data_IF_933071960435
#
_entry.id   IF_933071960435
#
_cell.length_a   1.000
_cell.length_b   1.000
_cell.length_c   1.000
_cell.angle_alpha   90.00
_cell.angle_beta   90.00
_cell.angle_gamma   90.00
#
_symmetry.space_group_name_H-M   'P 1'
#
loop_
_entity.id
_entity.type
_entity.pdbx_description
1 polymer ?
#
# COMPACT_ATOMS: atom_id res chain seq x y z
N UNK A 1 -2.71 12.17 19.36
CA UNK A 1 -1.81 13.11 18.59
C UNK A 1 -0.18 12.16 18.43
N UNK A 2 -0.05 12.16 16.97
CA UNK A 2 0.97 10.89 17.17
C UNK A 2 2.56 11.14 17.32
N UNK A 3 3.22 10.41 18.08
CA UNK A 3 4.87 10.80 18.01
C UNK A 3 5.42 9.80 16.97
N UNK A 4 6.75 10.52 16.77
CA UNK A 4 7.76 10.21 15.41
C UNK A 4 7.87 8.69 15.77
N UNK A 5 8.61 7.81 15.09
CA UNK A 5 9.37 6.53 15.47
C UNK A 5 10.51 7.01 15.79
N UNK A 6 11.25 6.51 17.22
CA UNK A 6 11.83 6.36 18.00
C UNK A 6 12.75 4.91 18.03
N UNK A 7 13.91 5.21 18.46
CA UNK A 7 14.74 3.38 18.71
C UNK A 7 14.93 3.48 20.00
N UNK A 8 14.43 2.75 20.36
CA UNK A 8 14.15 2.60 21.40
C UNK A 8 15.00 0.60 21.99
N UNK A 9 14.89 0.36 23.18
CA UNK A 9 15.87 -0.95 23.26
C UNK A 9 14.99 -1.78 22.52
N UNK A 10 13.70 -1.51 22.57
CA UNK A 10 12.90 -2.97 22.65
C UNK A 10 12.32 -3.35 20.71
N UNK A 11 12.48 -2.06 19.73
CA UNK A 11 12.62 -1.80 18.76
C UNK A 11 12.35 -0.32 18.00
N UNK A 12 11.62 -0.13 17.66
CA UNK A 12 11.38 0.81 17.39
C UNK A 12 9.71 1.36 17.24
N UNK A 13 9.33 2.10 17.76
CA UNK A 13 8.47 2.71 18.06
C UNK A 13 7.77 4.12 18.19
N UNK A 14 6.47 4.17 17.66
CA UNK A 14 5.79 5.04 17.52
C UNK A 14 4.38 5.33 18.52
N UNK A 15 4.20 6.06 19.03
CA UNK A 15 2.81 6.77 19.91
C UNK A 15 1.82 7.07 18.93
N UNK A 16 0.31 6.15 18.41
CA UNK A 16 -0.74 6.50 17.61
C UNK A 16 -1.63 6.26 18.40
N UNK A 17 -2.59 7.38 18.55
CA UNK A 17 -3.71 7.30 19.21
C UNK A 17 -4.83 6.32 18.95
N UNK A 18 -6.13 6.08 18.92
CA UNK A 18 -7.41 4.80 18.71
C UNK A 18 -7.36 5.66 17.34
N UNK A 19 -7.68 6.88 16.96
CA UNK A 19 -7.97 7.55 15.40
C UNK A 19 -7.52 7.41 14.68
N UNK A 20 -5.99 7.91 14.87
CA UNK A 20 -4.66 7.36 13.94
C UNK A 20 -4.38 6.27 13.70
N UNK A 21 -4.77 5.02 14.37
CA UNK A 21 -4.48 3.64 14.17
C UNK A 21 -5.81 3.39 13.34
N UNK A 22 -6.73 3.83 13.63
CA UNK A 22 -7.78 3.29 12.75
C UNK A 22 -8.31 3.79 11.65
N UNK A 23 -7.87 4.45 11.43
CA UNK A 23 -7.22 5.30 9.62
C UNK A 23 -6.45 4.75 8.91
N UNK A 24 -5.32 4.43 9.56
CA UNK A 24 -4.04 4.39 9.26
C UNK A 24 -4.65 2.81 8.93
N UNK A 25 -4.62 1.32 9.64
CA UNK A 25 -5.00 0.16 9.38
C UNK A 25 -5.86 -0.06 7.98
N UNK A 26 -7.25 0.61 8.35
CA UNK A 26 -8.13 0.92 6.87
C UNK A 26 -7.66 1.55 6.03
N UNK A 27 -6.41 2.53 5.43
CA UNK A 27 -5.99 2.58 4.30
C UNK A 27 -4.96 1.60 3.80
N UNK A 28 -4.60 0.72 4.42
CA UNK A 28 -3.83 -0.40 4.65
C UNK A 28 -4.29 -1.43 3.76
N UNK A 29 -5.84 -1.50 5.05
CA UNK A 29 -6.42 -3.15 4.69
C UNK A 29 -7.23 -2.40 2.89
N UNK A 30 -7.73 -1.38 2.52
CA UNK A 30 -7.77 -0.69 1.09
C UNK A 30 -6.48 -1.46 0.12
N UNK A 31 -5.87 -0.50 0.57
CA UNK A 31 -4.80 -1.02 -0.29
C UNK A 31 -4.19 -2.59 -0.80
N UNK A 32 -4.37 -3.53 0.53
CA UNK A 32 -4.28 -4.97 0.47
C UNK A 32 -5.60 -5.37 -0.29
N UNK A 33 -6.46 -4.85 -0.56
CA UNK A 33 -7.81 -5.31 -0.74
C UNK A 33 -7.25 -4.87 -2.59
N UNK A 34 -7.31 -3.95 -2.83
CA UNK A 34 -6.79 -3.81 -4.50
C UNK A 34 -5.64 -4.55 -4.79
N UNK A 35 -4.75 -5.19 -3.75
CA UNK A 35 -3.79 -5.65 -4.78
C UNK A 35 -4.28 -7.66 -4.01
N UNK A 36 -5.19 -8.01 -4.13
CA UNK A 36 -5.46 -9.18 -3.85
C UNK A 36 -6.09 -9.15 -5.39
N UNK A 37 -6.26 -10.82 -6.07
CA UNK A 37 -6.26 -10.78 -7.08
C UNK A 37 -7.91 -11.01 -7.45
N UNK A 38 -7.96 -10.38 -8.67
CA UNK A 38 -9.66 -10.36 -9.39
C UNK A 38 -9.73 -11.58 -9.89
N UNK A 39 -10.67 -12.30 -8.95
CA UNK A 39 -10.55 -13.84 -9.13
C UNK A 39 -12.17 -13.15 -9.79
N UNK A 40 -12.19 -12.99 -11.21
CA UNK A 40 -13.49 -13.55 -11.81
C UNK A 40 -14.22 -14.48 -11.39
N UNK A 41 -15.58 -14.95 -11.11
CA UNK A 41 -16.42 -15.86 -10.72
C UNK A 41 -16.56 -16.55 -12.29
N UNK A 42 -15.78 -18.18 -11.65
CA UNK A 42 -15.99 -19.00 -13.59
C UNK A 42 -17.44 -19.69 -13.46
N UNK A 43 -18.05 -19.42 -12.36
CA UNK A 43 -18.72 -19.87 -11.53
C UNK A 43 -19.07 -21.34 -11.44
N UNK A 44 -18.04 -22.08 -11.34
CA UNK A 44 -17.53 -23.02 -10.67
C UNK A 44 -17.49 -22.66 -8.73
N UNK A 45 -17.94 -23.56 -8.03
CA UNK A 45 -17.25 -22.74 -6.58
C UNK A 45 -15.79 -23.34 -6.18
N UNK A 46 -15.96 -24.42 -6.67
CA UNK A 46 -14.23 -25.05 -6.24
C UNK A 46 -13.43 -24.62 -7.43
N UNK A 47 -13.62 -24.36 -8.24
CA UNK A 47 -12.55 -23.32 -8.90
C UNK A 47 -12.26 -21.96 -8.77
N UNK A 48 -13.16 -21.48 -8.39
CA UNK A 48 -13.05 -20.61 -7.87
C UNK A 48 -12.59 -20.11 -6.33
N UNK A 49 -12.88 -20.78 -5.16
CA UNK A 49 -12.05 -21.36 -4.23
C UNK A 49 -10.78 -22.12 -4.51
N UNK A 50 -10.57 -22.84 -5.91
CA UNK A 50 -8.76 -22.33 -5.63
C UNK A 50 -7.86 -21.99 -5.76
N UNK A 51 -8.63 -21.00 -7.38
CA UNK A 51 -8.14 -19.71 -7.45
C UNK A 51 -8.05 -18.78 -6.49
N UNK A 52 -8.34 -18.64 -5.21
CA UNK A 52 -8.37 -17.83 -4.34
C UNK A 52 -7.30 -18.38 -3.39
N UNK A 53 -7.05 -19.72 -3.54
CA UNK A 53 -5.94 -20.23 -2.66
C UNK A 53 -4.69 -19.36 -3.37
N UNK A 54 -4.64 -19.45 -4.93
CA UNK A 54 -3.13 -19.22 -5.48
C UNK A 54 -2.52 -20.46 -5.65
N UNK A 55 -3.46 -21.48 -6.00
CA UNK A 55 -2.79 -22.74 -6.27
C UNK A 55 -3.43 -23.30 -7.59
N UNK A 56 -3.08 -22.83 -8.54
CA UNK A 56 -3.37 -23.21 -9.81
C UNK A 56 -2.87 -24.76 -10.17
N UNK A 57 -4.12 -25.35 -10.08
CA UNK A 57 -4.10 -27.35 -10.58
C UNK A 57 -4.76 -27.19 -12.07
N UNK A 58 -3.86 -27.10 -13.03
CA UNK A 58 -3.95 -27.09 -14.53
C UNK A 58 -4.59 -28.63 -14.02
N UNK A 59 -5.96 -28.70 -14.44
CA UNK A 59 -6.21 -30.13 -14.89
C UNK A 59 -7.68 -29.71 -15.84
N UNK A 60 -8.01 -29.58 -17.13
CA UNK A 60 -8.82 -30.07 -17.73
C UNK A 60 -9.60 -28.54 -18.65
N UNK A 61 -9.01 -27.57 -19.81
CA UNK A 61 -9.87 -27.63 -21.05
C UNK A 61 -11.14 -27.04 -20.92
N UNK A 62 -11.75 -26.21 -20.50
CA UNK A 62 -13.03 -25.63 -21.05
C UNK A 62 -13.13 -24.10 -21.27
N UNK A 63 -13.14 -24.05 -22.66
CA UNK A 63 -14.18 -22.39 -22.62
C UNK A 63 -13.54 -20.96 -22.16
N UNK A 64 -13.02 -20.53 -23.91
CA UNK A 64 -12.58 -19.06 -23.78
C UNK A 64 -13.48 -18.50 -23.26
N UNK A 65 -13.29 -17.77 -21.82
CA UNK A 65 -14.12 -16.50 -21.26
C UNK A 65 -13.43 -15.30 -22.59
N UNK A 66 -14.27 -15.06 -23.46
CA UNK A 66 -13.85 -13.38 -24.26
C UNK A 66 -12.74 -12.69 -22.93
N UNK A 67 -11.69 -12.34 -23.35
CA UNK A 67 -11.13 -10.87 -21.80
C UNK A 67 -12.61 -10.13 -22.17
N UNK A 68 -12.74 -9.85 -20.77
CA UNK A 68 -14.00 -8.91 -20.25
C UNK A 68 -12.56 -7.02 -19.99
N UNK A 69 -12.78 -6.52 -21.47
CA UNK A 69 -12.07 -5.37 -21.60
C UNK A 69 -10.45 -5.18 -20.32
N UNK A 70 -9.51 -6.15 -20.74
CA UNK A 70 -7.79 -6.51 -20.29
C UNK A 70 -7.10 -4.76 -19.90
N UNK A 71 -7.77 -3.82 -20.65
CA UNK A 71 -7.43 -2.17 -21.02
C UNK A 71 -7.57 -1.24 -20.33
N UNK A 72 -9.00 -1.71 -19.01
CA UNK A 72 -8.80 -0.25 -18.03
C UNK A 72 -8.36 -0.93 -16.51
N UNK A 73 -7.35 -1.83 -16.68
CA UNK A 73 -6.76 -1.74 -15.11
C UNK A 73 -6.60 -0.93 -14.43
N UNK A 74 -6.76 -0.83 -12.80
CA UNK A 74 -6.94 0.42 -11.92
C UNK A 74 -5.31 1.12 -12.06
N UNK A 75 -5.73 2.57 -12.49
CA UNK A 75 -4.40 3.08 -12.57
C UNK A 75 -3.29 3.13 -11.05
N UNK A 76 -3.62 2.99 -9.85
CA UNK A 76 -3.36 2.79 -8.66
C UNK A 76 -2.40 1.40 -8.76
N UNK A 77 -2.85 0.34 -9.59
CA UNK A 77 -2.31 -0.86 -9.56
C UNK A 77 -1.40 -1.20 -10.54
N UNK A 78 -0.94 -0.01 -11.59
CA UNK A 78 0.19 0.25 -12.43
C UNK A 78 1.35 1.09 -12.16
N UNK A 79 0.59 1.72 -10.80
CA UNK A 79 1.82 2.34 -9.77
C UNK A 79 2.29 1.66 -8.62
N UNK A 80 1.71 0.60 -8.05
CA UNK A 80 1.82 -0.15 -7.21
C UNK A 80 2.71 -1.62 -7.55
N UNK A 81 2.34 -1.92 -8.89
CA UNK A 81 2.61 -3.21 -9.57
C UNK A 81 3.78 -2.72 -10.92
N UNK A 82 4.89 -1.74 -10.92
CA UNK A 82 5.11 -1.80 -12.27
C UNK A 82 6.11 -2.33 -12.61
N UNK A 83 6.28 -2.10 -13.95
CA UNK A 83 6.76 -3.01 -15.23
C UNK A 83 8.19 -2.70 -15.15
N UNK A 84 9.06 -3.72 -15.23
CA UNK A 84 10.45 -3.77 -15.65
C UNK A 84 10.76 -3.39 -16.67
N UNK A 85 10.08 -3.37 -17.76
CA UNK A 85 10.38 -3.15 -19.04
C UNK A 85 9.97 -2.12 -19.72
N UNK A 86 10.70 -1.28 -20.10
CA UNK A 86 10.23 -0.21 -20.68
C UNK A 86 10.39 -0.17 -22.67
N UNK A 87 10.20 -0.49 -23.44
CA UNK A 87 9.88 -0.36 -24.85
C UNK A 87 9.12 -1.65 -25.67
N UNK A 88 8.85 -2.40 -24.95
CA UNK A 88 7.78 -3.42 -25.77
C UNK A 88 6.87 -4.20 -25.04
N UNK A 89 5.83 -3.51 -25.20
CA UNK A 89 4.17 -4.00 -25.01
C UNK A 89 4.30 -5.58 -24.18
N UNK A 90 4.56 -6.46 -25.32
CA UNK A 90 4.17 -7.87 -25.60
C UNK A 90 4.88 -8.79 -24.34
N UNK A 91 6.32 -8.13 -24.16
CA UNK A 91 7.45 -8.61 -23.73
C UNK A 91 6.92 -7.64 -22.01
N UNK A 92 6.84 -6.78 -21.75
CA UNK A 92 6.08 -5.84 -20.48
C UNK A 92 4.80 -6.99 -19.89
N UNK A 93 4.08 -6.81 -20.89
CA UNK A 93 2.83 -8.23 -20.72
C UNK A 93 3.22 -9.70 -19.83
N UNK A 94 4.56 -10.30 -21.16
CA UNK A 94 4.98 -11.47 -20.49
C UNK A 94 5.45 -11.53 -19.26
N UNK A 95 6.27 -10.46 -18.74
CA UNK A 95 6.77 -10.04 -17.86
C UNK A 95 6.06 -9.90 -16.74
N UNK A 96 4.99 -9.02 -16.80
CA UNK A 96 3.77 -9.14 -15.96
C UNK A 96 3.31 -9.89 -15.43
N UNK A 97 2.99 -11.28 -16.56
CA UNK A 97 2.37 -12.57 -16.20
C UNK A 97 2.98 -13.55 -15.19
N UNK A 98 4.49 -13.10 -15.39
CA UNK A 98 5.56 -14.33 -14.63
C UNK A 98 5.67 -13.73 -13.18
N UNK A 99 5.50 -12.45 -12.77
CA UNK A 99 6.21 -11.34 -11.78
C UNK A 99 5.23 -11.20 -10.31
N UNK A 100 3.90 -10.92 -11.32
CA UNK A 100 3.25 -9.70 -10.41
C UNK A 100 2.33 -10.27 -9.55
N UNK A 101 2.23 -11.73 -9.58
CA UNK A 101 1.27 -12.59 -8.42
C UNK A 101 2.79 -12.27 -7.33
N UNK A 102 3.83 -12.62 -7.31
CA UNK A 102 5.11 -12.80 -6.26
C UNK A 102 5.03 -11.46 -5.90
N UNK A 103 5.14 -10.26 -6.63
CA UNK A 103 5.17 -8.75 -6.11
C UNK A 103 3.16 -8.41 -5.44
N UNK A 104 2.52 -9.05 -5.58
CA UNK A 104 1.29 -8.92 -4.72
C UNK A 104 1.83 -9.30 -3.96
N UNK A 105 2.16 -10.89 -3.12
CA UNK A 105 2.16 -11.66 -2.43
C UNK A 105 2.36 -10.76 -1.31
N UNK A 106 3.96 -9.90 -1.54
CA UNK A 106 5.33 -9.65 -0.56
C UNK A 106 4.43 -8.40 -0.55
N UNK A 107 3.95 -8.03 -0.98
CA UNK A 107 2.77 -6.33 -0.87
C UNK A 107 2.12 -6.48 0.09
N UNK A 108 0.92 -7.72 0.25
CA UNK A 108 0.31 -7.94 0.70
C UNK A 108 0.67 -8.03 2.04
N UNK A 109 1.57 -9.30 2.00
CA UNK A 109 2.43 -9.24 3.67
C UNK A 109 2.57 -8.21 4.08
N UNK A 110 3.29 -7.76 3.51
CA UNK A 110 3.50 -6.13 3.99
C UNK A 110 2.36 -5.38 4.89
N UNK A 111 1.73 -5.59 4.40
CA UNK A 111 0.64 -4.68 4.87
C UNK A 111 -0.06 -5.51 5.86
N UNK A 112 -0.27 -6.82 5.91
CA UNK A 112 -1.22 -7.59 6.99
C UNK A 112 -0.32 -7.64 7.93
N UNK A 113 1.66 -8.01 8.05
CA UNK A 113 2.16 -7.43 8.80
C UNK A 113 1.88 -5.78 9.92
N UNK A 114 1.79 -5.28 8.88
CA UNK A 114 1.58 -3.62 9.52
C UNK A 114 0.54 -3.53 9.97
N UNK A 115 -0.72 -4.06 9.42
CA UNK A 115 -1.60 -3.88 10.21
C UNK A 115 -1.90 -4.49 11.44
N UNK A 116 -1.44 -5.72 11.92
CA UNK A 116 -1.51 -6.22 12.30
C UNK A 116 -0.54 -5.99 13.58
N UNK A 117 0.88 -4.76 13.62
CA UNK A 117 1.63 -4.39 14.42
C UNK A 117 0.03 -2.82 14.91
N UNK A 118 -0.43 -2.89 13.85
CA UNK A 118 -1.10 -1.34 14.27
C UNK A 118 -2.40 -1.89 15.35
N UNK A 119 -2.76 -3.08 15.00
CA UNK A 119 -3.78 -3.93 16.16
C UNK A 119 -3.53 -4.61 17.41
N UNK A 120 -2.54 -4.75 17.41
CA UNK A 120 -1.93 -5.29 18.43
C UNK A 120 -0.56 -4.11 19.06
N UNK A 121 -0.91 -2.94 19.16
CA UNK A 121 -0.40 -1.92 20.32
C UNK A 121 -1.32 -1.84 21.20
N UNK A 122 -0.37 -1.64 22.35
CA UNK A 122 -0.44 -1.68 23.54
C UNK A 122 -0.53 -0.32 24.05
N UNK A 123 -2.14 0.46 24.21
CA UNK A 123 -2.57 1.64 23.98
C UNK A 123 -1.95 2.33 23.06
N UNK A 124 -1.45 3.40 22.80
CA UNK A 124 -1.02 4.09 22.05
C UNK A 124 0.37 3.27 21.25
N UNK A 125 1.11 2.79 21.57
CA UNK A 125 2.32 2.56 21.35
C UNK A 125 2.61 1.20 20.45
N UNK A 126 2.89 1.90 19.11
CA UNK A 126 3.16 0.90 18.16
C UNK A 126 4.34 0.23 17.87
N UNK A 127 5.09 -1.15 18.31
CA UNK A 127 6.31 -1.48 18.48
C UNK A 127 6.63 -2.53 17.41
N UNK A 128 7.45 -2.12 16.44
CA UNK A 128 8.05 -3.06 15.58
C UNK A 128 9.91 -3.27 15.98
N UNK A 129 9.92 -4.83 15.40
CA UNK A 129 11.42 -5.08 15.70
C UNK A 129 12.23 -4.66 14.63
N UNK A 130 13.51 -5.31 14.39
CA UNK A 130 14.16 -4.92 13.15
C UNK A 130 14.06 -5.50 11.66
N UNK A 131 13.16 -6.57 12.08
CA UNK A 131 13.33 -7.29 10.96
C UNK A 131 11.45 -6.49 10.61
N UNK A 132 11.11 -6.53 11.00
CA UNK A 132 9.20 -5.39 11.08
C UNK A 132 9.51 -4.38 10.39
N UNK A 133 10.30 -3.50 10.52
CA UNK A 133 10.42 -1.99 10.61
C UNK A 133 10.73 -2.37 9.01
N UNK A 134 11.52 -2.67 8.21
CA UNK A 134 11.94 -2.15 6.62
C UNK A 134 10.02 -2.95 5.83
N UNK A 135 9.66 -3.80 6.56
CA UNK A 135 8.26 -4.47 5.80
C UNK A 135 7.38 -3.29 5.85
N UNK A 136 6.96 -2.33 7.46
CA UNK A 136 5.95 -1.54 7.70
C UNK A 136 6.41 -0.22 6.56
N UNK A 137 7.85 0.01 6.48
CA UNK A 137 8.18 1.04 5.84
C UNK A 137 7.21 1.27 4.28
N UNK A 138 8.02 -0.33 3.60
CA UNK A 138 7.21 -0.16 2.40
C UNK A 138 5.48 -0.40 2.50
N UNK A 139 5.17 -0.68 3.54
CA UNK A 139 3.86 -0.51 3.84
C UNK A 139 3.39 0.61 3.46
N UNK A 140 3.65 1.50 4.17
CA UNK A 140 3.30 2.98 4.20
C UNK A 140 3.56 3.65 2.23
N UNK A 141 5.02 3.28 2.05
CA UNK A 141 5.07 3.65 0.74
C UNK A 141 3.87 2.72 -0.31
N UNK A 142 3.39 2.05 -0.14
CA UNK A 142 2.50 1.55 -1.04
C UNK A 142 1.14 2.00 -0.99
N UNK A 143 0.96 2.46 0.35
CA UNK A 143 -0.21 3.08 0.72
C UNK A 143 -0.26 4.35 0.66
N UNK A 144 0.85 5.40 0.64
CA UNK A 144 1.21 7.03 -0.19
C UNK A 144 1.30 6.39 -1.54
N UNK A 145 1.43 5.07 -2.26
CA UNK A 145 1.52 5.70 -3.29
C UNK A 145 -0.18 5.35 -3.96
N UNK A 146 -0.93 4.90 -3.79
CA UNK A 146 -2.60 4.56 -3.75
C UNK A 146 -2.96 5.66 -3.31
N UNK A 147 -2.73 6.68 -2.44
CA UNK A 147 -3.48 8.26 -1.98
C UNK A 147 -2.90 8.93 -3.15
N UNK A 148 -1.66 9.65 -3.45
CA UNK A 148 -1.46 10.17 -4.66
C UNK A 148 -1.65 9.96 -5.77
N UNK A 149 -2.01 8.27 -6.05
CA UNK A 149 -3.10 8.65 -7.03
C UNK A 149 -4.30 8.44 -7.54
N UNK A 150 -5.12 8.53 -6.43
CA UNK A 150 -6.51 8.83 -6.38
C UNK A 150 -6.79 10.43 -6.12
N UNK A 151 -5.76 11.16 -5.62
CA UNK A 151 -5.67 12.66 -5.39
C UNK A 151 -5.10 13.15 -6.88
N UNK A 152 -4.91 12.17 -8.21
CA UNK A 152 -4.12 12.70 -9.14
C UNK A 152 -2.80 12.95 -9.45
N UNK A 153 -1.77 13.23 -7.94
CA UNK A 153 -0.86 13.22 -8.10
C UNK A 153 0.57 12.37 -8.82
N UNK A 154 0.31 12.71 -9.91
CA UNK A 154 1.50 12.02 -10.75
C UNK A 154 2.63 12.51 -11.06
N UNK A 155 2.78 13.78 -10.95
CA UNK A 155 4.02 14.65 -11.30
C UNK A 155 4.41 15.48 -10.07
N UNK A 156 5.58 16.33 -10.25
CA UNK A 156 5.68 17.49 -9.30
C UNK A 156 4.87 18.37 -9.31
N UNK A 157 4.44 18.81 -10.65
CA UNK A 157 3.41 19.90 -11.24
C UNK A 157 1.99 19.70 -10.23
N UNK A 158 1.77 18.29 -10.66
CA UNK A 158 0.17 18.02 -9.85
C UNK A 158 0.35 17.98 -8.46
N UNK A 159 1.49 17.98 -7.91
CA UNK A 159 1.33 18.45 -6.16
C UNK A 159 1.65 19.16 -6.36
N UNK A 160 2.07 20.42 -6.97
CA UNK A 160 1.86 22.21 -6.57
C UNK A 160 0.53 22.38 -6.60
N UNK A 161 -0.36 21.98 -7.77
CA UNK A 161 -1.74 22.46 -8.36
C UNK A 161 -2.30 22.04 -6.73
N UNK A 162 -2.10 20.87 -6.49
CA UNK A 162 -3.14 20.20 -5.24
C UNK A 162 -2.40 20.76 -4.01
N UNK A 163 -1.37 21.95 -3.70
CA UNK A 163 -1.07 22.55 -2.66
C UNK A 163 -1.73 23.58 -2.87
N UNK A 164 -1.49 24.34 -3.96
CA UNK A 164 -1.90 25.59 -4.16
C UNK A 164 -4.06 25.52 -3.85
N UNK A 165 -4.37 24.33 -4.51
CA UNK A 165 -5.83 24.53 -4.49
C UNK A 165 -6.46 24.46 -2.77
N UNK A 166 -5.32 23.99 -1.65
CA UNK A 166 -5.59 24.10 -0.47
C UNK A 166 -6.00 25.48 0.01
N UNK A 167 -5.64 26.43 -0.53
CA UNK A 167 -6.39 27.61 0.09
C UNK A 167 -7.64 27.50 0.00
N UNK A 168 -8.24 27.18 -1.01
CA UNK A 168 -9.42 27.39 -1.43
C UNK A 168 -10.53 26.62 -1.21
N UNK A 169 -10.16 25.09 -0.90
CA UNK A 169 -11.11 23.88 -0.29
C UNK A 169 -11.95 24.35 0.86
N UNK A 170 -12.76 24.14 1.21
CA UNK A 170 -13.68 23.65 2.22
C UNK A 170 -12.73 22.60 3.33
N UNK A 171 -13.06 23.19 4.52
CA UNK A 171 -12.48 21.89 5.65
C UNK A 171 -13.04 20.70 5.69
N UNK A 172 -14.38 20.83 5.48
CA UNK A 172 -15.18 19.42 5.37
C UNK A 172 -14.75 18.75 3.74
N UNK A 173 -13.98 19.03 2.98
CA UNK A 173 -13.46 18.83 1.84
C UNK A 173 -12.25 17.24 1.77
N UNK A 174 -13.09 16.07 0.85
CA UNK A 174 -12.12 15.01 1.56
C UNK A 174 -10.81 15.20 0.87
N UNK A 175 -11.06 15.81 0.10
CA UNK A 175 -9.44 16.01 -0.77
C UNK A 175 -8.62 16.25 0.38
N UNK A 176 -9.23 17.26 1.25
CA UNK A 176 -7.87 18.06 1.98
C UNK A 176 -8.02 17.30 3.26
N UNK A 177 -8.78 15.83 3.56
CA UNK A 177 -8.77 14.49 4.49
C UNK A 177 -7.21 14.20 3.77
N UNK A 178 -8.10 13.85 2.48
CA UNK A 178 -6.79 12.72 1.84
C UNK A 178 -5.27 13.47 1.69
N UNK A 179 -5.28 14.32 1.87
CA UNK A 179 -3.62 15.47 1.71
C UNK A 179 -3.38 15.51 2.93
N UNK A 180 -3.89 15.69 4.16
CA UNK A 180 -3.17 15.75 5.37
C UNK A 180 -3.04 14.36 5.98
N UNK A 181 -4.01 13.31 5.52
CA UNK A 181 -2.84 11.64 5.58
C UNK A 181 -1.98 11.55 4.28
N UNK A 182 -1.88 12.00 3.42
CA UNK A 182 -0.78 11.75 2.71
C UNK A 182 0.58 12.56 3.83
N UNK A 183 0.17 13.58 3.83
CA UNK A 183 1.27 14.25 5.08
C UNK A 183 1.54 13.30 6.31
N UNK A 184 1.15 13.18 7.00
CA UNK A 184 1.03 12.25 7.83
C UNK A 184 1.99 11.02 7.66
N UNK A 185 1.54 10.09 6.68
CA UNK A 185 2.15 9.02 6.16
C UNK A 185 3.47 9.29 5.49
N UNK A 186 3.84 10.40 5.09
CA UNK A 186 5.10 11.07 4.89
C UNK A 186 6.11 11.13 6.12
N UNK A 187 5.73 11.59 6.88
CA UNK A 187 5.85 12.14 8.09
C UNK A 187 6.28 11.28 8.62
N UNK A 188 5.61 9.77 8.88
CA UNK A 188 5.82 8.76 9.84
C UNK A 188 6.49 7.85 9.17
N UNK A 189 6.76 8.04 7.55
CA UNK A 189 7.51 7.66 6.69
C UNK A 189 9.49 7.66 7.04
N UNK A 190 9.23 8.49 6.84
CA UNK A 190 10.47 9.26 6.91
C UNK A 190 11.07 9.25 8.62
N UNK A 191 10.45 9.32 9.82
CA UNK A 191 10.76 8.72 10.93
C UNK A 191 11.01 7.63 10.94
N UNK A 192 10.25 6.55 10.76
CA UNK A 192 11.06 5.61 10.72
C UNK A 192 11.93 5.01 9.50
N UNK A 193 12.70 5.72 8.29
CA UNK A 193 13.59 5.46 7.98
C UNK A 193 15.10 6.18 8.57
N UNK A 194 14.51 7.23 9.35
CA UNK A 194 15.87 7.95 10.32
C UNK A 194 16.08 7.19 11.20
N UNK A 195 15.40 6.43 12.17
CA UNK A 195 15.53 5.56 12.74
C UNK A 195 16.18 4.13 12.67
N UNK A 196 15.99 4.05 11.69
CA UNK A 196 16.36 2.88 10.97
C UNK A 196 17.49 2.62 10.47
N UNK A 197 18.28 4.36 10.29
CA UNK A 197 19.58 4.56 9.58
C UNK A 197 20.19 4.63 10.84
N UNK A 198 19.95 5.09 12.30
CA UNK A 198 20.53 5.71 13.14
C UNK A 198 20.46 6.60 13.31
N UNK A 199 20.30 7.56 12.82
CA UNK A 199 19.93 9.12 12.25
C UNK A 199 19.38 9.98 13.36
N UNK A 200 18.89 9.20 14.53
CA UNK A 200 17.56 9.61 15.53
C UNK A 200 18.30 10.64 15.96
N UNK A 201 18.08 11.67 16.12
CA UNK A 201 18.39 13.08 16.59
C UNK A 201 18.65 12.32 18.24
N UNK A 202 20.14 12.77 18.82
CA UNK A 202 20.60 12.88 19.75
C UNK A 202 20.16 14.19 20.86
N UNK A 203 19.62 15.07 20.64
CA UNK A 203 19.29 15.99 20.76
C UNK A 203 17.78 16.35 20.73
N UNK A 204 17.32 16.18 21.94
CA UNK A 204 16.49 16.87 22.70
C UNK A 204 16.30 16.57 23.84
#
# INVERSE_FOLDING_TARGET
>A
MARAFLREPEGFVALLDDGERLVLSGLMQQTRVLLSPEIEPTGDAFDDLVASMGVSLDLADQGAAEPADADHRDPALDRLLPTAHRGDDEVAAEFRRLTEEGLRQRKSSNLDLAIDRIVAADEDRVVLDAAQAPAFLIALTDVRLLLGERMGMRTEEDAEELHAAMETIDDDDPLGYAMAWYDFLTWLQETLAHALMGDGDDDV
#
